data_IF_378088068073
#
_entry.id   IF_378088068073
#
_cell.length_a   1.000
_cell.length_b   1.000
_cell.length_c   1.000
_cell.angle_alpha   90.00
_cell.angle_beta   90.00
_cell.angle_gamma   90.00
#
_symmetry.space_group_name_H-M   'P 1'
#
loop_
_entity.id
_entity.type
_entity.pdbx_description
1 polymer ?
#
# COMPACT_ATOMS: atom_id res chain seq x y z
N UNK A 1 -0.51 -0.20 -14.08
CA UNK A 1 -2.05 -0.71 -13.62
C UNK A 1 -2.19 0.54 -12.56
N UNK A 2 -4.02 0.96 -12.46
CA UNK A 2 -4.68 1.22 -11.04
C UNK A 2 -5.09 0.72 -10.29
N UNK A 3 -4.38 1.04 -9.43
CA UNK A 3 -4.91 -0.17 -7.76
C UNK A 3 -4.95 0.56 -6.31
N UNK A 4 -5.34 0.17 -5.30
CA UNK A 4 -5.58 0.84 -4.18
C UNK A 4 -4.66 0.69 -3.01
N UNK A 5 -4.22 1.82 -2.03
CA UNK A 5 -3.63 1.09 -0.96
C UNK A 5 -4.02 2.09 0.32
N UNK A 6 -4.48 0.97 1.34
CA UNK A 6 -4.17 1.69 2.50
C UNK A 6 -2.98 2.28 3.21
N UNK A 7 -2.79 3.40 3.81
CA UNK A 7 -1.51 4.25 4.03
C UNK A 7 -1.89 4.47 5.40
N UNK A 8 -0.90 5.07 6.79
CA UNK A 8 -1.19 5.72 7.55
C UNK A 8 -0.96 6.58 7.71
N UNK A 9 -1.89 7.89 7.95
CA UNK A 9 -2.39 9.01 7.83
C UNK A 9 -1.04 9.58 9.44
N UNK A 10 -0.58 10.67 8.63
CA UNK A 10 0.50 11.45 9.98
C UNK A 10 -0.22 12.48 10.36
N UNK A 11 -0.10 13.34 11.41
CA UNK A 11 -0.52 14.31 12.25
C UNK A 11 0.10 15.85 11.23
N UNK A 12 1.05 15.41 10.67
CA UNK A 12 1.76 16.65 9.63
C UNK A 12 0.99 16.16 8.17
N UNK A 13 -0.28 15.69 7.94
CA UNK A 13 -1.04 15.21 6.87
C UNK A 13 -0.41 14.38 5.69
N UNK A 14 0.94 13.86 5.98
CA UNK A 14 1.80 12.92 5.19
C UNK A 14 1.65 12.01 5.35
N UNK A 15 1.57 10.69 4.97
CA UNK A 15 1.01 9.72 4.35
C UNK A 15 2.42 8.29 4.23
N UNK A 16 2.40 7.43 5.23
CA UNK A 16 3.50 6.37 4.96
C UNK A 16 3.06 5.16 5.00
N UNK A 17 4.01 4.07 5.00
CA UNK A 17 3.96 2.76 5.08
C UNK A 17 3.21 2.03 6.47
N UNK A 18 2.48 1.12 6.06
CA UNK A 18 1.61 0.93 7.71
C UNK A 18 2.38 0.16 8.25
N UNK A 19 3.38 -0.82 7.91
CA UNK A 19 4.55 -1.78 8.82
C UNK A 19 5.89 -2.01 8.70
N UNK A 20 6.54 -1.78 7.85
CA UNK A 20 7.61 -2.09 7.19
C UNK A 20 7.80 -0.73 6.30
N UNK A 21 9.25 -0.23 6.67
CA UNK A 21 9.47 1.55 6.14
C UNK A 21 8.27 2.64 6.58
N UNK A 22 8.13 2.34 8.06
CA UNK A 22 7.25 3.40 8.86
C UNK A 22 7.36 4.37 9.16
N UNK A 23 8.62 4.91 8.48
CA UNK A 23 9.40 6.28 9.01
C UNK A 23 9.03 6.86 7.36
N UNK A 24 9.58 6.01 6.47
CA UNK A 24 9.24 6.52 4.91
C UNK A 24 8.00 7.71 4.99
N UNK A 25 8.19 8.83 4.37
CA UNK A 25 7.39 9.50 3.60
C UNK A 25 7.20 9.67 2.46
N UNK A 26 5.71 9.46 1.74
CA UNK A 26 5.29 8.97 0.51
C UNK A 26 5.05 10.20 -0.53
N UNK A 27 5.75 10.65 -1.10
CA UNK A 27 5.15 12.01 -1.91
C UNK A 27 4.26 11.19 -2.95
N UNK A 28 3.53 12.31 -3.24
CA UNK A 28 2.29 12.31 -4.29
C UNK A 28 2.87 12.20 -5.44
N UNK A 29 2.43 11.73 -6.69
CA UNK A 29 2.45 12.60 -7.85
C UNK A 29 3.87 11.55 -8.70
N UNK A 30 5.00 10.78 -7.44
CA UNK A 30 6.43 10.56 -8.23
C UNK A 30 6.46 9.28 -7.43
N UNK A 31 7.19 8.70 -8.73
CA UNK A 31 7.22 6.59 -8.89
C UNK A 31 8.44 6.57 -7.80
N UNK A 32 8.11 5.43 -6.88
CA UNK A 32 8.91 5.19 -5.91
C UNK A 32 9.48 3.79 -6.29
N UNK A 33 10.55 2.94 -6.86
CA UNK A 33 10.87 1.85 -6.47
C UNK A 33 10.50 1.09 -4.78
N UNK A 34 10.26 -0.14 -5.05
CA UNK A 34 10.00 -0.96 -3.56
C UNK A 34 11.30 -1.39 -3.24
N UNK A 35 11.71 -1.24 -1.92
CA UNK A 35 12.99 -1.07 -1.15
C UNK A 35 12.51 -2.78 -0.66
N UNK A 36 13.54 -3.89 -0.51
CA UNK A 36 13.95 -4.91 0.09
C UNK A 36 14.38 -4.89 1.25
N UNK A 37 13.38 -4.42 2.51
CA UNK A 37 13.59 -4.40 3.91
C UNK A 37 13.25 -5.61 4.69
N UNK A 38 14.19 -6.49 4.93
CA UNK A 38 14.15 -7.56 6.19
C UNK A 38 13.70 -6.76 7.16
N UNK A 39 12.50 -7.26 7.46
CA UNK A 39 11.67 -7.33 8.82
C UNK A 39 11.64 -8.43 9.92
N UNK A 40 11.68 -8.60 10.66
CA UNK A 40 11.76 -9.76 11.93
C UNK A 40 10.24 -9.61 11.91
N UNK A 41 9.40 -11.01 11.47
CA UNK A 41 8.33 -11.28 12.09
C UNK A 41 7.45 -10.86 10.56
N UNK A 42 7.90 -10.53 9.81
CA UNK A 42 7.12 -10.27 8.53
C UNK A 42 7.20 -11.85 7.48
N UNK A 43 6.59 -12.23 6.76
CA UNK A 43 6.97 -12.92 5.52
C UNK A 43 7.71 -12.02 4.31
N UNK A 44 9.15 -12.15 4.18
CA UNK A 44 9.95 -11.58 3.01
C UNK A 44 9.54 -11.72 1.74
N UNK A 45 8.84 -11.02 1.45
CA UNK A 45 8.22 -10.27 0.00
C UNK A 45 8.51 -9.01 -0.18
N UNK A 46 9.21 -8.58 -0.89
CA UNK A 46 9.76 -7.18 -1.02
C UNK A 46 8.79 -6.37 -2.38
N UNK A 47 8.23 -5.48 -2.41
CA UNK A 47 7.50 -4.66 -3.04
C UNK A 47 5.92 -4.41 -2.60
N UNK A 48 5.77 -2.99 -3.12
CA UNK A 48 4.39 -2.44 -2.86
C UNK A 48 3.10 -3.44 -2.79
N UNK A 49 2.43 -3.79 -1.71
CA UNK A 49 1.30 -4.35 -1.58
C UNK A 49 0.36 -3.65 -1.73
N UNK A 50 -0.54 -3.84 -2.42
CA UNK A 50 -1.70 -2.99 -3.21
C UNK A 50 -2.99 -4.11 -3.46
N UNK A 51 -3.94 -3.52 -3.45
CA UNK A 51 -5.05 -4.13 -3.48
C UNK A 51 -5.89 -3.87 -4.91
N UNK A 52 -6.49 -4.71 -5.57
CA UNK A 52 -7.69 -3.62 -6.78
C UNK A 52 -8.61 -3.30 -6.47
N UNK A 53 -8.95 -3.39 -5.11
CA UNK A 53 -9.89 -2.99 -4.53
C UNK A 53 -9.65 -1.99 -3.38
N UNK A 54 -10.44 -0.82 -2.59
CA UNK A 54 -10.13 -0.42 -1.18
C UNK A 54 -10.53 -1.12 0.06
N UNK A 55 -10.46 -2.53 -0.21
CA UNK A 55 -10.88 -3.52 1.00
C UNK A 55 -9.73 -4.03 1.44
N UNK A 56 -9.51 -3.91 2.51
CA UNK A 56 -9.08 -5.00 3.70
C UNK A 56 -9.33 -5.25 4.94
N UNK A 57 -10.37 -5.76 5.10
CA UNK A 57 -11.30 -5.92 6.20
C UNK A 57 -10.74 -6.44 7.73
N UNK A 58 -9.60 -7.26 7.70
CA UNK A 58 -8.46 -7.40 8.85
C UNK A 58 -7.77 -5.93 9.19
N UNK A 59 -7.40 -5.11 8.27
CA UNK A 59 -7.17 -3.80 9.10
C UNK A 59 -7.98 -2.58 9.29
N UNK A 60 -7.37 -2.18 10.61
CA UNK A 60 -8.36 -1.09 11.22
C UNK A 60 -8.26 0.10 9.83
N UNK A 61 -9.40 0.75 10.24
CA UNK A 61 -9.53 2.23 9.14
C UNK A 61 -8.79 3.37 10.35
N UNK A 62 -8.61 3.31 11.91
CA UNK A 62 -8.28 4.55 12.28
C UNK A 62 -6.62 4.94 12.04
N UNK A 63 -7.14 6.54 11.81
CA UNK A 63 -5.56 7.05 11.24
C UNK A 63 -4.83 6.38 10.28
N UNK A 64 -5.77 5.79 9.06
CA UNK A 64 -5.05 5.47 7.99
C UNK A 64 -5.99 5.78 7.17
N UNK A 65 -5.69 6.08 5.84
CA UNK A 65 -6.32 6.70 4.47
C UNK A 65 -6.30 5.53 3.14
N UNK A 66 -7.00 5.40 2.60
CA UNK A 66 -6.65 4.54 1.12
C UNK A 66 -6.48 5.87 0.08
N UNK A 67 -5.24 5.41 -0.78
CA UNK A 67 -5.24 6.39 -1.65
C UNK A 67 -5.43 5.48 -3.07
N UNK A 68 -5.90 6.23 -4.08
CA UNK A 68 -5.66 5.65 -5.70
C UNK A 68 -4.12 5.67 -5.70
N UNK A 69 -3.64 4.16 -6.45
CA UNK A 69 -2.26 3.85 -6.92
C UNK A 69 -1.73 3.95 -8.43
N UNK A 70 -1.08 4.07 -9.04
CA UNK A 70 -0.26 3.44 -10.27
C UNK A 70 0.59 2.30 -9.84
N UNK A 71 0.40 1.37 -10.35
CA UNK A 71 1.91 0.73 -10.44
C UNK A 71 2.31 -0.02 -11.70
N UNK A 72 3.47 -0.52 -11.48
CA UNK A 72 4.07 -1.69 -12.60
C UNK A 72 4.79 -2.59 -11.93
N UNK A 73 5.13 -3.27 -12.98
CA UNK A 73 6.32 -4.59 -12.49
C UNK A 73 6.03 -5.86 -11.40
N UNK A 74 4.73 -5.94 -11.53
CA UNK A 74 3.72 -6.82 -10.35
C UNK A 74 3.07 -7.49 -10.32
N UNK A 75 3.16 -8.61 -9.26
CA UNK A 75 2.89 -10.13 -9.51
C UNK A 75 1.36 -10.01 -8.88
N UNK A 76 0.34 -10.93 -9.37
CA UNK A 76 -0.62 -11.18 -8.06
C UNK A 76 -0.29 -11.95 -7.22
N UNK A 77 -0.91 -12.23 -5.88
CA UNK A 77 -0.82 -12.93 -5.40
C UNK A 77 -2.00 -13.19 -4.28
N UNK A 78 -2.08 -14.82 -4.48
CA UNK A 78 -3.67 -14.98 -3.73
C UNK A 78 -3.38 -15.02 -2.44
N UNK A 79 -4.50 -14.30 -1.41
CA UNK A 79 -4.88 -14.38 -0.15
C UNK A 79 -5.78 -15.00 0.31
N UNK A 80 -6.23 -15.09 1.60
CA UNK A 80 -8.32 -15.16 1.75
C UNK A 80 -8.63 -14.68 1.54
N UNK A 81 -10.11 -14.65 1.33
CA UNK A 81 -10.52 -13.57 1.43
C UNK A 81 -10.79 -12.15 2.42
N UNK A 82 -10.79 -13.05 3.76
CA UNK A 82 -10.65 -12.43 4.84
C UNK A 82 -9.63 -11.59 5.22
N UNK A 83 -8.58 -11.61 4.29
CA UNK A 83 -7.53 -10.76 3.95
C UNK A 83 -7.28 -9.97 2.76
N UNK A 84 -9.02 -9.59 2.03
CA UNK A 84 -8.84 -9.17 0.75
C UNK A 84 -8.91 -9.62 -0.50
N UNK A 85 -8.64 -11.08 -0.43
CA UNK A 85 -8.49 -12.46 -1.74
C UNK A 85 -7.56 -11.99 -2.41
N UNK A 86 -6.78 -11.00 -3.23
CA UNK A 86 -6.32 -10.95 -3.89
C UNK A 86 -5.20 -9.39 -3.56
N UNK A 87 -3.87 -9.73 -3.55
CA UNK A 87 -2.80 -8.59 -3.25
C UNK A 87 -2.68 -8.57 -4.48
N UNK A 88 -1.70 -7.48 -5.20
CA UNK A 88 -0.58 -6.70 -6.25
C UNK A 88 0.72 -6.91 -5.21
N UNK A 89 1.87 -7.54 -6.00
CA UNK A 89 3.50 -6.72 -5.46
C UNK A 89 3.96 -6.57 -6.28
N UNK A 90 4.13 -4.90 -6.25
CA UNK A 90 4.51 -4.29 -7.75
C UNK A 90 5.91 -3.30 -7.08
N UNK A 91 6.59 -3.69 -7.94
CA UNK A 91 8.38 -3.21 -7.44
C UNK A 91 8.29 -1.87 -7.94
N UNK A 92 7.13 -1.42 -8.68
CA UNK A 92 7.29 0.53 -8.73
C UNK A 92 5.49 0.99 -8.69
N UNK A 93 5.64 1.77 -7.48
CA UNK A 93 4.28 2.64 -7.15
C UNK A 93 4.44 4.16 -7.25
N UNK A 94 3.49 4.70 -7.61
CA UNK A 94 2.85 6.08 -7.54
C UNK A 94 1.96 6.66 -7.46
N UNK A 95 1.91 7.47 -6.07
CA UNK A 95 0.51 7.94 -5.42
C UNK A 95 -0.28 8.87 -6.41
N UNK A 96 -1.64 8.60 -6.46
CA UNK A 96 -2.35 9.21 -7.10
C UNK A 96 -3.25 10.35 -6.35
N UNK A 97 -3.73 9.75 -5.33
CA UNK A 97 -4.24 11.04 -5.03
C UNK A 97 -5.63 10.03 -3.23
N UNK A 98 -6.02 10.76 -2.95
CA UNK A 98 -6.67 9.99 -1.87
C UNK A 98 -7.97 9.26 -2.47
N UNK A 99 -8.40 8.59 -1.74
CA UNK A 99 -9.95 7.72 -2.37
C UNK A 99 -10.57 8.95 -1.61
N UNK A 100 -11.20 10.02 -2.95
CA UNK A 100 -12.52 10.80 -2.36
C UNK A 100 -13.50 10.25 -1.67
N UNK A 101 -14.08 10.35 -0.60
CA UNK A 101 -15.12 10.24 0.27
C UNK A 101 -16.28 11.23 -0.68
N UNK A 102 -17.26 10.71 -1.35
CA UNK A 102 -18.69 11.55 -1.83
C UNK A 102 -19.65 11.32 -0.63
#
# INVERSE_FOLDING_TARGET
MRAYKLFKQRKDGTIGPLFIGTRQRIPIGVWLPAEDILTKGFAHRPGWHVGREPSAPHLSTKGRVWYKVEIRDFISFKRPNSQGGEWLIAQNMKVLGPLEEN
#
